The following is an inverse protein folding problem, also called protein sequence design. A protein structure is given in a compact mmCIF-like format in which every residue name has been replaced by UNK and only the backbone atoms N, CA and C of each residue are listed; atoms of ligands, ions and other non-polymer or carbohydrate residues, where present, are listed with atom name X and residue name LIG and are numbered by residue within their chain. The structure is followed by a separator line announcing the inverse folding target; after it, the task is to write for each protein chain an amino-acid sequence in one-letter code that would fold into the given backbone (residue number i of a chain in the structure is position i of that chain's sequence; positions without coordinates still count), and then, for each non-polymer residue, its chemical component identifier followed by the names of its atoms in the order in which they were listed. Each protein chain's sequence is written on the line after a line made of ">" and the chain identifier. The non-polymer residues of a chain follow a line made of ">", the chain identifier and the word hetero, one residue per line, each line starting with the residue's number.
data_IF_031217670704
#
_entry.id   IF_031217670704
#
_cell.length_a   1.000
_cell.length_b   1.000
_cell.length_c   1.000
_cell.angle_alpha   90.00
_cell.angle_beta   90.00
_cell.angle_gamma   90.00
#
_symmetry.space_group_name_H-M   'P 1'
#
loop_
_entity.id
_entity.type
_entity.pdbx_description
1 polymer ?
#
# COMPACT_ATOMS: atom_id res chain seq x y z
N UNK A 1 11.27 22.03 -22.63
CA UNK A 1 10.92 20.59 -21.55
C UNK A 1 10.64 21.84 -20.19
N UNK A 2 9.63 21.86 -19.61
CA UNK A 2 9.13 22.96 -18.33
C UNK A 2 10.33 22.20 -17.67
N UNK A 3 10.89 22.64 -17.09
CA UNK A 3 12.11 22.69 -15.96
C UNK A 3 11.07 22.12 -14.19
N UNK A 4 10.22 23.12 -14.43
CA UNK A 4 9.30 22.70 -12.89
C UNK A 4 8.76 21.45 -13.26
N UNK A 5 8.19 20.93 -14.12
CA UNK A 5 7.64 19.40 -14.51
C UNK A 5 8.65 18.30 -13.75
N UNK A 6 10.45 18.86 -14.23
CA UNK A 6 11.29 17.75 -14.38
C UNK A 6 11.46 17.47 -12.87
N UNK A 7 11.28 18.53 -11.97
CA UNK A 7 11.71 18.64 -10.89
C UNK A 7 10.29 17.75 -9.29
N UNK A 8 9.12 18.08 -10.31
CA UNK A 8 8.30 17.47 -9.73
C UNK A 8 7.90 15.70 -9.84
N UNK A 9 8.44 15.55 -11.00
CA UNK A 9 8.74 14.21 -11.01
C UNK A 9 9.80 13.21 -10.85
N UNK A 10 11.57 14.13 -10.81
CA UNK A 10 12.25 13.68 -9.78
C UNK A 10 11.57 13.76 -8.49
N UNK A 11 11.05 14.55 -8.07
CA UNK A 11 10.68 14.25 -6.47
C UNK A 11 9.65 13.31 -5.87
N UNK A 12 8.64 13.16 -7.11
CA UNK A 12 7.59 11.54 -6.92
C UNK A 12 8.20 10.58 -7.13
N UNK A 13 9.25 10.25 -7.91
CA UNK A 13 10.39 9.16 -8.13
C UNK A 13 10.94 8.77 -6.81
N UNK A 14 11.92 9.84 -6.12
CA UNK A 14 11.56 9.63 -4.89
C UNK A 14 11.14 9.08 -4.12
N UNK A 15 10.26 9.99 -3.94
CA UNK A 15 9.12 9.39 -2.54
C UNK A 15 8.23 8.03 -2.54
N UNK A 16 8.39 7.97 -4.59
CA UNK A 16 7.83 7.05 -4.39
C UNK A 16 8.62 5.12 -4.37
N UNK A 17 10.00 5.77 -4.29
CA UNK A 17 11.06 4.63 -4.12
C UNK A 17 11.55 4.21 -2.81
N UNK A 18 11.26 5.16 -1.42
CA UNK A 18 10.71 5.34 -0.59
C UNK A 18 10.40 4.29 -0.11
N UNK A 19 8.94 4.67 -0.23
CA UNK A 19 7.75 3.96 0.03
C UNK A 19 7.85 2.41 -0.60
N UNK A 20 8.32 2.37 -1.71
CA UNK A 20 8.50 0.88 -1.61
C UNK A 20 9.66 0.05 -1.24
N UNK A 21 10.64 0.65 -1.04
CA UNK A 21 11.83 0.12 -0.36
C UNK A 21 11.90 -0.39 1.12
N UNK A 22 10.95 0.72 1.92
CA UNK A 22 10.66 0.76 3.02
C UNK A 22 9.24 -0.35 2.98
N UNK A 23 8.36 0.08 2.58
CA UNK A 23 7.35 -0.08 2.52
C UNK A 23 6.40 -2.16 2.40
N UNK A 24 7.77 -1.94 1.69
CA UNK A 24 7.10 -3.78 1.24
C UNK A 24 8.00 -4.59 2.29
N UNK A 25 9.20 -4.38 2.05
CA UNK A 25 10.20 -4.97 3.12
C UNK A 25 9.55 -4.97 4.66
N UNK A 26 8.84 -3.71 5.12
CA UNK A 26 8.43 -3.99 6.58
C UNK A 26 7.48 -4.48 6.83
N UNK A 27 6.12 -4.71 5.80
CA UNK A 27 5.13 -5.67 5.57
C UNK A 27 5.36 -6.76 5.87
N UNK A 28 6.16 -7.59 4.58
CA UNK A 28 6.89 -8.65 4.93
C UNK A 28 7.26 -9.29 6.22
N UNK A 29 8.32 -8.49 6.58
CA UNK A 29 8.58 -8.63 7.93
C UNK A 29 7.64 -9.11 9.16
N UNK A 30 6.45 -8.12 9.27
CA UNK A 30 5.83 -7.60 9.82
C UNK A 30 4.74 -8.99 10.14
N UNK A 31 4.50 -9.84 8.93
CA UNK A 31 3.72 -10.79 8.36
C UNK A 31 4.51 -12.15 8.98
N UNK A 32 5.53 -12.43 8.68
CA UNK A 32 6.98 -12.97 9.44
C UNK A 32 6.71 -13.08 10.86
N UNK A 33 7.15 -12.07 11.31
CA UNK A 33 6.93 -11.99 12.87
C UNK A 33 5.31 -11.84 13.25
N UNK A 34 4.23 -11.78 12.72
CA UNK A 34 2.88 -12.53 13.25
C UNK A 34 2.75 -13.73 13.28
N UNK A 35 3.36 -14.13 12.12
CA UNK A 35 3.16 -15.68 12.27
C UNK A 35 4.00 -16.58 12.77
N UNK A 36 4.99 -16.08 13.48
CA UNK A 36 5.77 -17.33 14.48
C UNK A 36 4.98 -17.50 15.61
N UNK A 37 5.36 -18.83 15.48
CA UNK A 37 4.64 -19.58 16.28
C UNK A 37 4.23 -19.56 18.07
N UNK A 38 5.30 -18.54 18.35
CA UNK A 38 5.80 -18.17 19.65
C UNK A 38 4.15 -16.98 19.84
N UNK A 39 3.74 -16.37 19.29
CA UNK A 39 2.88 -15.69 19.47
C UNK A 39 1.32 -15.82 19.65
N UNK A 40 1.13 -17.30 19.57
CA UNK A 40 -0.06 -18.02 19.64
C UNK A 40 -0.63 -17.60 18.65
N UNK A 41 -1.85 -18.58 17.83
CA UNK A 41 -2.36 -17.50 16.74
C UNK A 41 -4.23 -17.58 17.48
N UNK A 42 -3.86 -15.75 17.86
CA UNK A 42 -4.81 -15.01 17.85
C UNK A 42 -5.83 -14.13 16.76
N UNK A 43 -6.96 -13.63 17.29
CA UNK A 43 -7.81 -12.88 16.11
C UNK A 43 -6.86 -11.81 15.55
N UNK A 44 -5.93 -11.21 16.30
CA UNK A 44 -5.28 -9.82 16.70
C UNK A 44 -4.32 -9.91 15.96
N UNK A 45 -3.69 -11.14 15.51
CA UNK A 45 -2.46 -11.30 14.47
C UNK A 45 -2.70 -11.73 13.33
N UNK A 46 -4.42 -12.25 13.25
CA UNK A 46 -4.81 -12.67 11.86
C UNK A 46 -5.58 -11.51 11.13
N UNK A 47 -6.08 -10.07 11.89
CA UNK A 47 -6.18 -8.87 10.80
C UNK A 47 -5.25 -8.18 10.84
N UNK A 48 -3.54 -8.18 11.48
CA UNK A 48 -3.15 -7.41 10.95
C UNK A 48 -1.84 -8.23 9.95
N UNK A 49 -1.90 -9.19 9.73
CA UNK A 49 -1.70 -10.05 8.91
C UNK A 49 -2.10 -10.04 7.33
N UNK A 50 -4.17 -9.87 7.76
CA UNK A 50 -4.16 -9.33 6.43
C UNK A 50 -4.23 -8.28 6.12
N UNK A 51 -4.00 -6.73 6.97
CA UNK A 51 -3.67 -5.67 7.07
C UNK A 51 -2.55 -5.41 6.04
N UNK A 52 -1.37 -6.16 6.46
CA UNK A 52 0.47 -6.05 5.83
C UNK A 52 0.20 -6.24 4.63
N UNK A 53 -0.97 -7.43 3.88
CA UNK A 53 -0.95 -8.02 2.94
C UNK A 53 -1.48 -7.36 1.58
N UNK A 54 -3.14 -6.10 2.40
CA UNK A 54 -3.43 -5.53 1.69
C UNK A 54 -2.94 -4.11 1.37
N UNK A 55 -1.68 -3.88 2.04
CA UNK A 55 -0.60 -2.86 2.43
C UNK A 55 0.52 -2.93 1.14
N UNK A 56 0.57 -4.43 1.11
CA UNK A 56 1.54 -4.85 -0.15
C UNK A 56 0.79 -4.43 -1.35
N UNK A 57 -0.31 -4.58 -1.25
CA UNK A 57 -1.10 -4.58 -2.74
C UNK A 57 -1.41 -3.25 -3.26
N UNK A 58 -1.67 -2.48 -1.78
CA UNK A 58 -1.86 -0.65 -2.05
C UNK A 58 -0.44 -0.29 -2.65
N UNK A 59 0.36 -0.71 -2.15
CA UNK A 59 2.18 -0.30 -2.46
C UNK A 59 2.39 -0.60 -4.03
N UNK A 60 2.26 -2.10 -4.43
CA UNK A 60 2.04 -2.20 -5.77
C UNK A 60 1.70 -2.11 -6.84
N UNK A 61 0.20 -1.36 -6.08
CA UNK A 61 -1.10 -0.72 -7.12
C UNK A 61 -0.67 0.59 -7.35
N UNK A 62 -0.70 1.29 -6.51
CA UNK A 62 -0.85 2.84 -6.10
C UNK A 62 0.52 3.32 -6.63
N UNK A 63 1.78 2.94 -5.56
CA UNK A 63 3.10 3.79 -5.82
C UNK A 63 4.01 3.17 -6.90
N UNK A 64 4.07 2.02 -7.36
CA UNK A 64 4.35 1.27 -8.85
C UNK A 64 3.57 1.89 -9.96
N UNK A 65 2.62 2.58 -9.54
CA UNK A 65 2.02 3.17 -11.22
C UNK A 65 2.49 4.57 -11.07
N UNK A 66 2.29 5.37 -9.73
CA UNK A 66 2.91 7.17 -9.61
C UNK A 66 4.78 6.70 -9.99
N UNK A 67 5.40 5.57 -9.35
CA UNK A 67 6.87 5.43 -9.58
C UNK A 67 6.63 5.30 -11.64
N UNK A 68 6.23 4.64 -12.02
CA UNK A 68 6.16 4.21 -13.50
C UNK A 68 6.11 5.40 -14.12
N UNK A 69 4.96 6.68 -14.01
CA UNK A 69 4.32 7.36 -14.74
C UNK A 69 5.95 8.58 -14.11
N UNK A 70 6.35 8.92 -12.95
CA UNK A 70 8.02 9.16 -12.81
C UNK A 70 8.69 9.10 -13.56
N UNK A 71 9.18 7.65 -13.66
CA UNK A 71 10.17 7.33 -14.78
C UNK A 71 10.23 7.15 -16.54
N UNK A 72 8.85 7.41 -16.66
CA UNK A 72 8.18 7.38 -18.44
C UNK A 72 7.94 8.69 -18.48
N UNK A 73 7.76 9.46 -17.61
CA UNK A 73 7.45 10.71 -17.80
C UNK A 73 5.69 11.10 -18.60
N UNK A 74 5.19 9.73 -18.54
CA UNK A 74 3.76 9.34 -19.13
C UNK A 74 3.12 8.58 -17.84
N UNK A 75 1.66 8.95 -18.03
CA UNK A 75 0.78 8.00 -17.21
C UNK A 75 0.61 6.13 -18.09
N UNK A 76 1.46 5.76 -17.06
CA UNK A 76 0.97 4.43 -17.85
C UNK A 76 -0.57 4.00 -18.18
N UNK A 77 -1.46 5.10 -17.63
CA UNK A 77 -2.52 4.87 -18.35
C UNK A 77 -3.03 5.47 -19.84
N UNK A 78 -1.72 5.90 -20.68
CA UNK A 78 -1.83 6.39 -22.16
C UNK A 78 -1.69 4.83 -22.76
N UNK A 79 -1.68 3.78 -22.53
CA UNK A 79 -1.85 2.63 -23.48
C UNK A 79 -3.25 1.95 -23.49
N UNK A 80 -3.80 2.19 -22.87
CA UNK A 80 -5.28 1.45 -22.86
C UNK A 80 -6.25 2.33 -21.77
N UNK A 81 -7.56 2.54 -21.98
CA UNK A 81 -8.19 3.29 -21.42
C UNK A 81 -8.80 1.90 -20.22
N UNK A 82 -9.09 0.80 -20.20
CA UNK A 82 -9.38 0.11 -19.77
C UNK A 82 -8.45 -0.66 -19.22
N UNK A 83 -7.07 -0.69 -19.31
CA UNK A 83 -5.99 -1.06 -17.93
C UNK A 83 -5.82 0.53 -17.17
N UNK A 84 -5.96 1.02 -17.74
CA UNK A 84 -6.06 2.52 -16.82
C UNK A 84 -7.30 2.61 -15.92
N UNK A 85 -8.77 2.34 -16.23
CA UNK A 85 -9.65 1.94 -15.14
C UNK A 85 -9.52 1.01 -14.06
N UNK A 86 -9.15 -0.66 -14.70
CA UNK A 86 -8.64 -1.38 -14.37
C UNK A 86 -7.68 -1.18 -13.47
N UNK A 87 -6.48 -0.85 -13.64
CA UNK A 87 -5.56 -0.27 -12.36
C UNK A 87 -5.97 0.49 -11.05
N UNK A 88 -6.58 1.39 -11.65
CA UNK A 88 -7.36 2.73 -10.45
C UNK A 88 -8.29 2.30 -10.01
N UNK A 89 -9.01 1.23 -10.25
CA UNK A 89 -10.49 0.84 -9.69
C UNK A 89 -9.78 -0.36 -8.59
N UNK A 90 -8.69 -1.15 -8.94
CA UNK A 90 -8.08 -2.15 -8.24
C UNK A 90 -7.14 -1.63 -6.84
N UNK A 91 -6.31 -0.08 -7.15
CA UNK A 91 -6.31 0.61 -6.27
C UNK A 91 -6.88 1.39 -5.68
N UNK A 92 -8.08 1.69 -5.36
CA UNK A 92 -9.38 2.00 -4.80
C UNK A 92 -9.47 1.41 -3.68
N UNK A 93 -10.31 -0.23 -4.51
CA UNK A 93 -10.23 -1.34 -3.96
C UNK A 93 -9.46 -1.76 -2.39
N UNK A 94 -7.76 -2.06 -2.92
CA UNK A 94 -7.35 -2.40 -1.87
C UNK A 94 -6.78 -0.88 -0.82
N UNK A 95 -7.31 -0.18 -1.23
CA UNK A 95 -6.95 1.45 -0.19
C UNK A 95 -8.53 1.00 0.81
N UNK A 96 -9.16 0.96 0.40
CA UNK A 96 -10.87 0.89 1.34
C UNK A 96 -10.68 0.11 1.95
N UNK A 97 -10.18 -1.64 1.59
CA UNK A 97 -9.79 -2.43 2.22
C UNK A 97 -8.72 -2.67 3.07
N UNK A 98 -7.90 -1.68 3.24
CA UNK A 98 -6.91 -1.25 4.09
C UNK A 98 -7.26 -0.57 5.21
N UNK A 99 -8.21 0.61 4.90
CA UNK A 99 -9.04 1.72 5.81
C UNK A 99 -9.97 1.05 6.75
N UNK A 100 -11.07 -0.13 6.09
CA UNK A 100 -11.59 -1.09 6.73
C UNK A 100 -10.88 -1.90 7.93
N UNK A 101 -10.01 -1.92 7.68
CA UNK A 101 -8.79 -3.19 8.52
C UNK A 101 -8.62 -2.19 9.71
N UNK A 102 -7.60 -0.95 9.04
CA UNK A 102 -7.58 0.04 10.52
C UNK A 102 -8.40 0.66 11.30
N UNK A 103 -9.98 0.93 10.66
CA UNK A 103 -11.20 0.94 11.51
C UNK A 103 -11.12 -0.59 12.17
N UNK A 104 -11.22 -1.14 12.01
CA UNK A 104 -11.56 -2.66 12.62
C UNK A 104 -10.51 -2.78 13.97
N UNK A 105 -9.19 -2.78 13.44
CA UNK A 105 -8.39 -2.93 14.02
C UNK A 105 -8.47 -1.60 15.79
N UNK A 106 -8.78 -0.49 15.21
CA UNK A 106 -8.89 0.42 16.06
C UNK A 106 -10.25 0.58 17.28
N UNK A 107 -11.31 -0.45 16.56
CA UNK A 107 -12.85 -0.96 17.54
C UNK A 107 -12.30 -1.36 18.15
N UNK A 108 -11.32 -2.69 17.83
CA UNK A 108 -11.45 -3.84 18.57
C UNK A 108 -10.13 -3.51 19.67
N UNK A 109 -9.12 -2.52 19.67
CA UNK A 109 -7.86 -2.57 20.81
C UNK A 109 -9.21 -0.96 21.81
N UNK A 110 -9.71 0.03 21.32
CA UNK A 110 -11.09 -0.05 22.19
C UNK A 110 -11.85 -0.77 22.92
N UNK A 111 -12.38 -2.00 22.58
CA UNK A 111 -12.95 -2.71 23.48
C UNK A 111 -12.04 -3.10 24.10
N UNK A 112 -10.97 -4.09 23.72
CA UNK A 112 -9.64 -4.44 25.25
C UNK A 112 -9.71 -3.55 25.98
N UNK A 113 -9.68 -2.14 26.05
CA UNK A 113 -9.62 -1.33 26.63
C UNK A 113 -10.49 -0.82 27.87
N UNK A 114 -11.62 -0.65 26.93
CA UNK A 114 -12.96 -0.33 28.14
C UNK A 114 -13.92 -1.42 28.81
N UNK A 115 -13.07 -2.54 28.15
CA UNK A 115 -13.74 -4.11 29.15
C UNK A 115 -12.75 -4.01 30.42
#
# INVERSE_FOLDING_TARGET
>A
MDPQTDESMFMLFCITSVFFTVGVPSNILSIKVLRCPRLGKNNLSTILCSHCIFSIMTLLTYTLRMFIMAVTRRDPAYHSEQVCGAWISFGHYFISISSWHQAALCLYIHFLLTD
#
